data_IF_736650595502
#
_entry.id   IF_736650595502
#
_cell.length_a   1.000
_cell.length_b   1.000
_cell.length_c   1.000
_cell.angle_alpha   90.00
_cell.angle_beta   90.00
_cell.angle_gamma   90.00
#
_symmetry.space_group_name_H-M   'P 1'
#
loop_
_entity.id
_entity.type
_entity.pdbx_description
1 polymer ?
#
# COMPACT_ATOMS: atom_id res chain seq x y z
N UNK A 1 -14.18 20.79 -8.81
CA UNK A 1 -14.82 19.34 -8.79
C UNK A 1 -16.37 20.90 -7.92
N UNK A 2 -17.38 20.40 -9.17
CA UNK A 2 -18.64 20.88 -8.98
C UNK A 2 -19.60 20.24 -8.34
N UNK A 3 -20.27 20.37 -7.26
CA UNK A 3 -21.19 19.46 -6.62
C UNK A 3 -21.33 19.29 -5.25
N UNK A 4 -22.54 18.96 -4.77
CA UNK A 4 -22.54 18.73 -2.98
C UNK A 4 -21.01 17.46 -2.55
N UNK A 5 -20.56 18.41 -1.65
CA UNK A 5 -19.66 17.26 -0.94
C UNK A 5 -20.27 16.04 -0.37
N UNK A 6 -19.97 14.72 -0.62
CA UNK A 6 -20.60 13.24 0.10
C UNK A 6 -20.12 13.43 1.12
N UNK A 7 -21.59 13.06 2.23
CA UNK A 7 -21.35 12.60 3.73
C UNK A 7 -20.86 10.65 3.46
N UNK A 8 -21.20 10.10 4.82
CA UNK A 8 -20.60 8.41 4.76
C UNK A 8 -21.89 7.84 4.11
N UNK A 9 -23.10 8.44 4.11
CA UNK A 9 -24.55 8.11 3.76
C UNK A 9 -24.96 8.52 2.29
N UNK A 10 -23.79 9.51 1.75
CA UNK A 10 -24.40 9.91 0.05
C UNK A 10 -23.40 9.80 -0.47
N UNK A 11 -23.54 9.71 -2.18
CA UNK A 11 -22.96 9.47 -3.12
C UNK A 11 -23.58 10.35 -4.05
N UNK A 12 -23.06 11.68 -3.88
CA UNK A 12 -23.61 13.03 -5.00
C UNK A 12 -22.96 12.75 -6.28
N UNK A 13 -23.69 12.87 -7.47
CA UNK A 13 -23.12 13.38 -9.00
C UNK A 13 -22.55 14.77 -8.89
N UNK A 14 -21.12 14.51 -9.35
CA UNK A 14 -20.13 15.69 -9.47
C UNK A 14 -20.05 15.80 -11.33
N UNK A 15 -19.26 17.51 -11.68
CA UNK A 15 -18.02 17.27 -12.42
C UNK A 15 -17.24 17.97 -11.88
N UNK A 16 -16.45 17.46 -12.87
CA UNK A 16 -14.94 17.64 -12.03
C UNK A 16 -14.07 18.33 -13.64
N UNK A 17 -13.23 19.10 -13.35
CA UNK A 17 -11.98 19.65 -14.33
C UNK A 17 -11.08 19.37 -14.07
N UNK A 18 -9.98 18.76 -14.67
CA UNK A 18 -8.59 18.26 -14.13
C UNK A 18 -7.67 19.26 -14.59
N UNK A 19 -6.50 19.63 -13.89
CA UNK A 19 -5.36 20.55 -14.34
C UNK A 19 -4.37 20.43 -14.42
N UNK A 20 -3.37 20.74 -15.23
CA UNK A 20 -2.00 20.64 -15.14
C UNK A 20 -1.50 22.27 -14.94
N UNK A 21 -1.44 22.97 -13.44
CA UNK A 21 -1.28 24.13 -12.80
C UNK A 21 -2.92 24.58 -13.17
N UNK A 22 -2.71 25.62 -14.10
CA UNK A 22 -3.83 26.81 -14.47
C UNK A 22 -4.45 26.02 -15.68
N UNK A 23 -3.88 24.89 -16.58
CA UNK A 23 -3.97 24.50 -17.70
C UNK A 23 -5.66 23.18 -17.93
N UNK A 24 -6.50 23.54 -18.52
CA UNK A 24 -7.60 22.66 -18.19
C UNK A 24 -6.65 21.56 -19.10
N UNK A 25 -6.50 20.19 -18.82
CA UNK A 25 -6.32 18.89 -19.13
C UNK A 25 -7.37 18.30 -20.12
N UNK A 26 -8.44 17.93 -18.91
CA UNK A 26 -9.80 17.42 -19.53
C UNK A 26 -11.05 17.47 -18.46
N UNK A 27 -12.41 17.45 -18.69
CA UNK A 27 -13.47 17.52 -17.66
C UNK A 27 -14.43 16.20 -18.05
N UNK A 28 -15.14 15.69 -16.81
CA UNK A 28 -16.13 14.67 -16.84
C UNK A 28 -17.02 14.96 -15.77
N UNK A 29 -18.35 14.10 -15.79
CA UNK A 29 -19.14 13.62 -14.77
C UNK A 29 -18.97 12.48 -14.25
N UNK A 30 -19.35 12.40 -12.61
CA UNK A 30 -19.53 10.99 -12.44
C UNK A 30 -20.28 11.11 -10.96
N UNK A 31 -19.38 10.32 -10.22
CA UNK A 31 -19.71 10.78 -8.81
C UNK A 31 -18.79 10.75 -8.19
N UNK A 32 -18.83 10.76 -6.59
CA UNK A 32 -17.94 10.62 -5.83
C UNK A 32 -18.48 10.51 -4.29
N UNK A 33 -17.60 9.75 -3.44
CA UNK A 33 -18.01 9.18 -2.27
C UNK A 33 -17.06 9.04 -1.37
N UNK A 34 -17.03 9.30 0.19
CA UNK A 34 -16.08 8.89 1.19
C UNK A 34 -15.20 7.50 0.78
N UNK A 35 -13.99 7.71 1.04
CA UNK A 35 -12.87 6.46 1.14
C UNK A 35 -12.14 6.13 2.53
N UNK A 36 -12.09 4.63 2.60
CA UNK A 36 -11.71 4.04 3.78
C UNK A 36 -12.04 4.17 4.83
N UNK A 37 -12.12 3.14 5.67
CA UNK A 37 -12.54 2.45 6.77
C UNK A 37 -12.72 3.37 8.08
N UNK A 38 -11.24 3.18 8.80
CA UNK A 38 -11.20 3.91 9.97
C UNK A 38 -11.12 5.46 9.69
N UNK A 39 -10.80 5.76 7.90
CA UNK A 39 -10.69 7.28 8.16
C UNK A 39 -11.87 7.85 7.21
N UNK A 40 -12.91 7.06 7.62
CA UNK A 40 -14.52 7.44 7.02
C UNK A 40 -15.01 8.52 7.80
N UNK A 41 -14.20 8.74 9.06
CA UNK A 41 -15.02 9.74 9.88
C UNK A 41 -13.89 10.56 10.42
N UNK A 42 -12.96 10.74 9.43
CA UNK A 42 -11.98 11.99 9.70
C UNK A 42 -12.20 13.09 9.28
N UNK A 43 -12.32 14.57 9.79
CA UNK A 43 -12.64 15.91 9.30
C UNK A 43 -12.05 16.24 7.92
N UNK A 44 -10.44 15.64 7.71
CA UNK A 44 -10.29 16.03 6.64
C UNK A 44 -11.09 14.49 5.62
N UNK A 45 -11.56 14.25 4.93
CA UNK A 45 -12.20 13.04 4.32
C UNK A 45 -11.17 12.58 3.23
N UNK A 46 -11.19 11.35 2.66
CA UNK A 46 -10.90 10.79 1.68
C UNK A 46 -11.33 10.86 0.18
N UNK A 47 -11.99 10.64 -0.92
CA UNK A 47 -12.85 10.97 -1.71
C UNK A 47 -12.40 9.65 -2.82
N UNK A 48 -13.12 9.04 -3.41
CA UNK A 48 -13.10 8.03 -4.41
C UNK A 48 -13.57 8.23 -5.48
N UNK A 49 -13.47 8.56 -6.83
CA UNK A 49 -14.16 9.67 -7.70
C UNK A 49 -14.34 8.49 -9.13
N UNK A 50 -15.42 8.32 -9.77
CA UNK A 50 -16.28 7.52 -10.60
C UNK A 50 -16.75 8.85 -11.51
N UNK A 51 -15.70 8.14 -12.58
CA UNK A 51 -15.04 8.86 -14.08
C UNK A 51 -16.69 8.47 -15.36
N UNK A 52 -17.58 9.67 -15.57
CA UNK A 52 -18.00 9.56 -16.48
C UNK A 52 -18.29 10.16 -18.06
N UNK A 53 -17.98 10.31 -19.32
CA UNK A 53 -17.72 10.79 -19.89
C UNK A 53 -19.27 11.68 -19.97
N UNK A 54 -19.77 13.02 -19.98
CA UNK A 54 -20.34 14.02 -20.20
C UNK A 54 -21.38 13.74 -21.24
N UNK A 55 -20.56 13.43 -22.50
CA UNK A 55 -21.11 13.58 -23.60
C UNK A 55 -22.07 12.34 -23.97
N UNK A 56 -21.59 10.97 -23.05
CA UNK A 56 -22.04 10.16 -23.63
C UNK A 56 -22.42 9.30 -22.45
N UNK A 57 -22.57 9.88 -21.26
CA UNK A 57 -22.96 8.86 -19.86
C UNK A 57 -21.80 8.24 -19.92
N UNK A 58 -20.98 7.39 -20.40
CA UNK A 58 -20.28 6.26 -20.18
C UNK A 58 -19.41 5.96 -19.30
N UNK A 59 -18.72 5.23 -18.79
CA UNK A 59 -17.61 5.02 -18.16
C UNK A 59 -16.27 5.90 -18.71
N UNK A 60 -15.94 6.75 -17.88
CA UNK A 60 -14.01 7.44 -18.31
C UNK A 60 -13.15 6.86 -18.16
N UNK A 61 -12.53 6.00 -18.54
CA UNK A 61 -11.12 5.81 -18.45
C UNK A 61 -10.20 6.68 -17.97
N UNK A 62 -9.45 6.89 -17.15
CA UNK A 62 -7.95 7.91 -17.37
C UNK A 62 -7.35 6.86 -16.97
N UNK A 63 -5.92 7.65 -18.03
CA UNK A 63 -4.32 6.78 -17.70
C UNK A 63 -3.82 8.15 -17.39
N UNK A 64 -2.69 7.81 -16.36
CA UNK A 64 -2.17 8.96 -15.95
C UNK A 64 -0.24 8.31 -15.79
N UNK A 65 0.10 8.42 -16.75
CA UNK A 65 1.72 8.03 -17.40
C UNK A 65 1.58 6.75 -17.51
N UNK A 66 2.63 5.72 -17.04
CA UNK A 66 2.61 4.61 -17.34
C UNK A 66 1.38 3.57 -16.33
N UNK A 67 0.41 3.78 -15.87
CA UNK A 67 -0.49 3.34 -15.23
C UNK A 67 -1.63 2.41 -15.79
N UNK A 68 -2.13 1.43 -15.50
CA UNK A 68 -3.26 0.97 -16.16
C UNK A 68 -4.26 2.18 -16.47
N UNK A 69 -5.66 2.27 -17.83
CA UNK A 69 -6.32 2.65 -17.64
C UNK A 69 -7.73 2.38 -16.57
N UNK A 70 -7.93 3.48 -15.75
CA UNK A 70 -8.73 3.15 -14.75
C UNK A 70 -10.05 4.05 -14.02
N UNK A 71 -11.08 3.06 -14.21
CA UNK A 71 -12.24 3.95 -14.17
C UNK A 71 -12.82 4.57 -13.00
N UNK A 72 -11.93 4.54 -12.09
CA UNK A 72 -12.07 5.66 -10.74
C UNK A 72 -10.45 5.87 -10.35
N UNK A 73 -10.97 6.98 -9.50
CA UNK A 73 -8.85 7.15 -9.32
C UNK A 73 -9.70 7.85 -7.59
N UNK A 74 -8.55 7.46 -6.60
CA UNK A 74 -9.13 8.26 -5.52
C UNK A 74 -8.20 9.42 -4.75
N UNK A 75 -8.39 10.41 -4.06
CA UNK A 75 -8.09 11.36 -3.47
C UNK A 75 -7.90 11.47 -2.05
N UNK A 76 -6.73 10.76 -1.48
CA UNK A 76 -6.20 10.50 -0.32
C UNK A 76 -5.97 11.96 0.68
N UNK A 77 -6.67 12.19 1.84
CA UNK A 77 -6.48 13.26 2.06
C UNK A 77 -5.18 13.17 3.31
N UNK A 78 -5.10 11.82 3.18
CA UNK A 78 -3.58 11.88 4.82
C UNK A 78 -3.95 12.21 5.79
N UNK A 79 -5.11 11.70 6.51
CA UNK A 79 -5.30 12.64 8.23
C UNK A 79 -4.05 12.57 8.68
N UNK A 80 -3.07 11.46 9.02
CA UNK A 80 -2.24 10.90 9.78
C UNK A 80 -0.69 11.51 9.04
N UNK A 81 -0.16 11.78 7.78
CA UNK A 81 0.85 12.00 6.99
C UNK A 81 0.23 13.46 6.16
N UNK A 82 0.80 14.72 6.98
CA UNK A 82 0.49 15.81 6.09
C UNK A 82 1.65 16.24 5.28
N UNK A 83 2.47 15.33 5.27
CA UNK A 83 4.12 15.76 3.87
C UNK A 83 3.52 15.51 2.83
N UNK A 84 2.45 13.73 2.48
CA UNK A 84 1.48 14.06 1.56
C UNK A 84 2.78 12.72 0.64
N UNK A 85 3.75 12.56 0.56
CA UNK A 85 4.78 11.75 0.44
C UNK A 85 4.71 10.36 1.04
N UNK A 86 4.80 9.94 2.18
CA UNK A 86 5.26 8.49 2.58
C UNK A 86 4.51 7.41 1.85
N UNK A 87 3.09 7.38 1.86
CA UNK A 87 2.98 6.17 0.68
C UNK A 87 3.11 6.16 -0.99
N UNK A 88 3.49 7.27 -1.43
CA UNK A 88 3.60 7.38 -2.40
C UNK A 88 5.38 6.98 -2.79
N UNK A 89 5.78 7.87 -1.84
CA UNK A 89 7.77 7.16 -1.71
C UNK A 89 7.62 5.64 -1.43
N UNK A 90 7.15 5.37 -0.23
CA UNK A 90 7.28 3.95 -0.38
C UNK A 90 6.59 2.71 -1.25
N UNK A 91 5.44 3.17 -1.63
CA UNK A 91 5.58 2.00 -2.81
C UNK A 91 6.35 2.52 -3.71
N UNK A 92 7.28 3.59 -4.10
CA UNK A 92 8.09 3.75 -5.34
C UNK A 92 9.26 3.02 -5.04
N UNK A 93 9.60 2.47 -3.63
CA UNK A 93 11.23 2.10 -3.61
C UNK A 93 10.85 0.45 -3.50
N UNK A 94 9.93 0.37 -3.09
CA UNK A 94 9.21 -1.46 -3.18
C UNK A 94 9.06 -1.36 -4.57
N UNK A 95 8.60 -0.87 -5.40
CA UNK A 95 8.71 -1.13 -7.31
C UNK A 95 10.28 -1.46 -7.44
N UNK A 96 10.68 -0.47 -7.30
CA UNK A 96 12.38 -0.32 -7.62
C UNK A 96 13.05 -1.99 -6.98
N UNK A 97 12.90 -1.62 -5.48
CA UNK A 97 13.56 -3.37 -5.00
C UNK A 97 13.13 -4.50 -6.00
N UNK A 98 11.48 -4.66 -6.23
CA UNK A 98 11.05 -6.12 -6.29
C UNK A 98 11.03 -6.34 -8.21
N UNK A 99 11.48 -5.36 -8.68
CA UNK A 99 12.21 -4.87 -10.51
C UNK A 99 13.29 -5.42 -10.56
N UNK A 100 14.37 -5.37 -9.00
CA UNK A 100 15.51 -5.66 -9.42
C UNK A 100 15.70 -7.24 -8.58
N UNK A 101 16.43 -8.02 -9.76
CA UNK A 101 17.33 -7.68 -10.96
C UNK A 101 16.52 -8.57 -12.59
N UNK A 102 15.49 -8.73 -12.23
CA UNK A 102 14.60 -9.36 -13.12
C UNK A 102 14.04 -8.14 -13.97
N UNK A 103 13.68 -6.89 -14.02
CA UNK A 103 13.05 -5.99 -14.61
C UNK A 103 11.53 -6.07 -14.20
N UNK A 104 11.32 -7.30 -13.51
CA UNK A 104 9.72 -7.66 -13.42
C UNK A 104 9.33 -7.71 -12.02
N UNK A 105 7.70 -7.08 -11.77
CA UNK A 105 7.29 -6.89 -10.49
C UNK A 105 6.75 -8.38 -9.88
N UNK A 106 6.54 -9.32 -10.90
CA UNK A 106 6.20 -10.81 -10.46
C UNK A 106 6.83 -11.98 -11.23
N UNK A 107 6.69 -13.02 -11.10
CA UNK A 107 7.34 -14.03 -12.24
C UNK A 107 6.86 -14.26 -13.50
N UNK A 108 7.62 -14.34 -14.30
CA UNK A 108 7.53 -13.98 -15.91
C UNK A 108 5.92 -14.59 -16.42
N UNK A 109 6.02 -15.89 -15.73
CA UNK A 109 4.54 -16.66 -15.94
C UNK A 109 3.40 -16.00 -15.67
N UNK A 110 3.12 -15.28 -14.86
CA UNK A 110 1.93 -14.39 -14.35
C UNK A 110 1.60 -13.12 -15.35
N UNK A 111 2.48 -12.76 -15.96
CA UNK A 111 2.87 -11.50 -17.77
C UNK A 111 1.97 -12.50 -18.29
N UNK A 112 2.72 -13.36 -18.88
CA UNK A 112 2.27 -14.46 -19.65
C UNK A 112 1.38 -15.36 -20.04
N UNK A 113 0.30 -15.26 -19.05
CA UNK A 113 -1.20 -15.89 -18.55
C UNK A 113 -1.76 -15.21 -19.58
N UNK A 114 -1.83 -13.60 -19.98
CA UNK A 114 -2.27 -12.49 -20.90
C UNK A 114 -1.99 -12.95 -22.37
N UNK A 115 -0.38 -13.59 -22.89
CA UNK A 115 0.23 -13.61 -24.49
C UNK A 115 -1.10 -13.72 -25.52
N UNK A 116 -1.98 -14.99 -24.73
CA UNK A 116 -3.09 -15.46 -25.80
C UNK A 116 -4.36 -14.43 -25.86
N UNK A 117 -4.48 -13.29 -25.07
CA UNK A 117 -5.55 -12.33 -24.85
C UNK A 117 -5.27 -10.81 -25.36
N UNK A 118 -4.46 -10.61 -25.06
CA UNK A 118 -3.90 -9.10 -25.40
C UNK A 118 -2.28 -8.76 -25.61
N UNK A 119 -1.47 -9.85 -25.92
CA UNK A 119 -0.09 -9.85 -26.38
C UNK A 119 1.10 -9.25 -25.49
N UNK A 120 0.22 -9.64 -24.12
CA UNK A 120 1.41 -9.54 -23.33
C UNK A 120 1.43 -7.99 -22.50
N UNK A 121 0.71 -7.52 -23.63
CA UNK A 121 0.61 -6.11 -22.75
C UNK A 121 0.15 -4.90 -21.32
N UNK A 122 0.25 -6.57 -20.55
CA UNK A 122 0.23 -5.78 -18.67
C UNK A 122 1.54 -5.65 -18.28
N UNK A 123 2.78 -4.51 -18.76
CA UNK A 123 3.37 -4.44 -18.63
C UNK A 123 3.79 -2.97 -17.50
N UNK A 124 2.04 -2.41 -17.21
CA UNK A 124 2.03 -1.61 -16.81
C UNK A 124 1.42 -1.90 -15.38
N UNK A 125 1.67 -3.35 -14.69
CA UNK A 125 0.97 -3.37 -13.43
C UNK A 125 2.02 -3.01 -12.21
N UNK A 126 1.39 -2.06 -11.31
CA UNK A 126 1.94 -1.52 -10.34
C UNK A 126 2.50 -2.58 -9.19
N UNK A 127 1.32 -3.26 -8.94
CA UNK A 127 1.66 -4.56 -7.27
C UNK A 127 1.12 -3.84 -6.04
N UNK A 128 0.95 -2.55 -6.59
CA UNK A 128 0.66 -1.86 -4.84
C UNK A 128 0.00 -0.43 -5.99
N UNK A 129 -0.20 0.78 -4.88
CA UNK A 129 -0.74 1.92 -5.08
C UNK A 129 0.59 2.53 -5.86
N UNK A 130 0.05 3.92 -6.54
CA UNK A 130 1.29 4.94 -7.27
C UNK A 130 0.35 6.41 -6.64
N UNK A 131 1.24 7.26 -6.68
CA UNK A 131 0.15 8.82 -6.44
C UNK A 131 1.00 9.48 -6.42
N UNK A 132 0.66 11.30 -6.35
CA UNK A 132 1.25 12.06 -6.02
C UNK A 132 0.39 13.20 -5.49
N UNK A 133 0.63 14.53 -4.71
CA UNK A 133 0.13 15.10 -4.33
C UNK A 133 -0.80 16.09 -5.69
N UNK A 134 -1.64 16.48 -5.47
CA UNK A 134 -2.66 17.53 -6.11
C UNK A 134 -3.86 18.14 -4.88
N UNK A 135 -3.81 19.28 -5.63
CA UNK A 135 -5.09 20.38 -4.73
C UNK A 135 -6.41 19.79 -5.24
N UNK A 136 -7.37 19.82 -4.66
CA UNK A 136 -9.21 19.74 -4.51
C UNK A 136 -9.47 20.68 -4.14
N UNK A 137 -10.33 21.49 -5.39
CA UNK A 137 -11.24 22.51 -4.93
C UNK A 137 -12.58 22.23 -5.34
N UNK A 138 -13.69 22.81 -4.61
CA UNK A 138 -15.20 22.11 -4.69
C UNK A 138 -15.72 23.41 -4.64
N UNK A 139 -16.14 24.10 -5.74
CA UNK A 139 -17.55 24.79 -6.17
C UNK A 139 -16.48 26.54 -5.95
N UNK A 140 -15.17 25.96 -6.64
CA UNK A 140 -14.33 27.36 -6.63
C UNK A 140 -13.89 27.58 -4.99
N UNK A 141 -14.03 26.88 -4.14
CA UNK A 141 -13.61 27.16 -2.86
C UNK A 141 -11.99 25.81 -2.71
N UNK A 142 -11.45 25.96 -2.22
CA UNK A 142 -10.33 25.14 -2.12
C UNK A 142 -10.80 24.42 -0.67
N UNK A 143 -10.44 22.93 -0.81
CA UNK A 143 -10.89 22.01 0.15
C UNK A 143 -9.11 21.62 0.80
N UNK A 144 -8.31 21.27 -0.31
CA UNK A 144 -7.21 21.25 0.54
C UNK A 144 -6.02 20.34 -0.33
N UNK A 145 -5.32 20.01 0.28
CA UNK A 145 -3.97 19.06 -0.73
C UNK A 145 -4.11 17.51 -0.21
N UNK A 146 -4.23 17.03 -1.34
CA UNK A 146 -4.29 15.12 -1.46
C UNK A 146 -3.14 14.70 -2.13
N UNK A 147 -3.72 13.07 -2.17
CA UNK A 147 -2.45 12.51 -2.97
C UNK A 147 -3.38 11.88 -3.64
N UNK A 148 -3.60 12.09 -5.52
CA UNK A 148 -4.07 11.74 -6.46
C UNK A 148 -3.75 10.30 -6.06
N UNK A 149 -4.08 9.25 -6.44
CA UNK A 149 -3.94 7.79 -6.28
C UNK A 149 -4.82 6.63 -6.82
N UNK A 150 -3.80 5.47 -7.58
CA UNK A 150 -4.29 4.66 -7.93
C UNK A 150 -5.16 3.91 -7.30
N UNK A 151 -6.11 3.35 -7.56
CA UNK A 151 -7.07 2.24 -6.64
C UNK A 151 -6.30 1.10 -6.47
N UNK A 152 -5.26 0.56 -7.01
CA UNK A 152 -4.90 -0.69 -6.80
C UNK A 152 -5.96 -1.90 -7.48
N UNK A 153 -6.42 -1.98 -8.31
CA UNK A 153 -7.70 -2.65 -8.67
C UNK A 153 -6.53 -3.57 -9.10
N UNK A 154 -7.53 -5.32 -9.68
CA UNK A 154 -7.10 -6.38 -9.90
C UNK A 154 -6.30 -6.18 -11.43
N UNK A 155 -6.18 -5.53 -12.56
CA UNK A 155 -4.90 -5.23 -13.78
C UNK A 155 -3.42 -5.13 -12.58
N UNK A 156 -3.70 -4.08 -11.68
CA UNK A 156 -2.58 -3.84 -10.96
C UNK A 156 -1.53 -4.80 -10.32
N UNK A 157 -2.37 -6.11 -10.17
CA UNK A 157 -2.10 -7.01 -9.80
C UNK A 157 -2.13 -8.27 -10.65
N UNK A 158 -2.17 -8.06 -12.01
CA UNK A 158 -2.06 -8.91 -13.31
C UNK A 158 -3.46 -10.46 -12.61
N UNK A 159 -4.24 -10.15 -12.08
CA UNK A 159 -5.59 -10.65 -11.38
C UNK A 159 -6.74 -10.93 -12.77
N UNK A 160 -7.16 -11.72 -12.94
CA UNK A 160 -8.08 -12.37 -13.60
C UNK A 160 -9.26 -13.19 -12.48
N UNK A 161 -10.58 -12.27 -12.58
CA UNK A 161 -11.47 -12.37 -11.56
C UNK A 161 -12.37 -13.69 -12.45
N UNK A 162 -12.18 -13.92 -13.55
CA UNK A 162 -13.02 -14.83 -14.12
C UNK A 162 -12.37 -16.43 -13.53
N UNK A 163 -11.06 -16.26 -13.21
CA UNK A 163 -10.50 -17.46 -12.73
C UNK A 163 -9.74 -17.85 -11.34
N UNK A 164 -10.81 -18.34 -10.96
CA UNK A 164 -11.06 -19.02 -9.71
C UNK A 164 -9.33 -19.62 -9.21
N UNK A 165 -8.41 -19.50 -9.52
CA UNK A 165 -7.22 -19.83 -9.42
C UNK A 165 -6.35 -18.76 -8.74
N UNK A 166 -6.81 -17.69 -9.40
CA UNK A 166 -6.56 -16.08 -9.10
C UNK A 166 -7.00 -14.80 -8.43
N UNK A 167 -6.76 -16.02 -7.32
CA UNK A 167 -6.82 -15.24 -5.62
C UNK A 167 -6.47 -13.81 -5.85
N UNK A 168 -6.75 -12.65 -4.78
CA UNK A 168 -6.35 -11.32 -4.36
C UNK A 168 -7.15 -11.16 -3.02
N UNK A 169 -6.39 -11.33 -1.93
CA UNK A 169 -7.04 -11.13 -0.60
C UNK A 169 -6.61 -9.67 0.19
N UNK A 170 -6.97 -8.71 0.58
CA UNK A 170 -6.29 -8.13 1.63
C UNK A 170 -7.28 -8.24 2.89
N UNK A 171 -5.90 -8.38 3.90
CA UNK A 171 -6.83 -8.31 5.68
C UNK A 171 -7.38 -6.67 5.99
N UNK A 172 -8.22 -7.40 6.71
CA UNK A 172 -9.46 -5.58 6.86
C UNK A 172 -9.43 -6.06 8.94
N UNK A 173 -8.04 -6.34 9.51
CA UNK A 173 -7.59 -6.79 11.05
C UNK A 173 -7.93 -8.08 10.96
N UNK A 174 -7.36 -8.56 10.26
CA UNK A 174 -7.21 -10.33 10.54
C UNK A 174 -6.43 -10.57 11.86
N UNK A 175 -6.61 -10.30 12.59
CA UNK A 175 -6.04 -10.58 13.96
C UNK A 175 -5.46 -12.52 14.27
N UNK A 176 -5.90 -13.04 13.81
CA UNK A 176 -6.33 -14.56 14.19
C UNK A 176 -5.27 -15.06 12.80
N UNK A 177 -5.04 -14.46 11.74
CA UNK A 177 -4.01 -14.77 10.62
C UNK A 177 -2.65 -15.58 10.89
N UNK A 178 -1.95 -15.06 11.98
CA UNK A 178 -0.66 -16.18 12.93
C UNK A 178 -0.77 -16.85 13.45
N UNK A 179 -2.77 -17.70 13.53
CA UNK A 179 -2.96 -18.51 14.80
C UNK A 179 -3.18 -19.84 13.42
N UNK A 180 -2.90 -18.91 12.32
CA UNK A 180 -3.47 -20.20 11.19
C UNK A 180 -5.09 -20.52 11.02
N UNK A 181 -5.38 -19.76 11.54
CA UNK A 181 -7.09 -19.23 11.11
C UNK A 181 -7.71 -18.41 10.34
N UNK A 182 -8.44 -18.70 9.21
CA UNK A 182 -8.96 -18.07 8.28
C UNK A 182 -10.48 -17.85 8.41
N UNK A 183 -10.53 -16.56 8.76
CA UNK A 183 -11.73 -16.11 8.72
C UNK A 183 -11.99 -15.10 8.06
N UNK A 184 -13.30 -15.87 6.78
CA UNK A 184 -13.26 -15.04 5.55
C UNK A 184 -13.86 -13.68 5.85
N UNK A 185 -14.69 -12.89 6.75
CA UNK A 185 -15.07 -12.18 7.42
C UNK A 185 -13.82 -11.04 7.82
N UNK A 186 -12.57 -11.30 7.89
CA UNK A 186 -11.90 -10.28 8.32
C UNK A 186 -10.70 -9.86 7.12
N UNK A 187 -11.30 -10.39 6.03
CA UNK A 187 -10.71 -10.24 4.39
C UNK A 187 -11.42 -9.82 3.42
N UNK A 188 -11.16 -8.64 2.61
CA UNK A 188 -11.51 -8.58 1.46
C UNK A 188 -11.32 -9.46 0.44
N UNK A 189 -11.80 -9.82 -0.50
CA UNK A 189 -11.50 -11.18 -1.26
C UNK A 189 -12.10 -10.24 -2.39
N UNK A 190 -10.88 -10.14 -3.55
CA UNK A 190 -11.10 -9.04 -4.17
C UNK A 190 -10.90 -9.86 -6.05
N UNK A 191 -10.03 -10.40 -5.41
CA UNK A 191 -10.24 -11.87 -7.12
C UNK A 191 -10.34 -13.44 -6.31
N UNK A 192 -11.32 -14.38 -6.88
CA UNK A 192 -12.07 -14.18 -7.82
C UNK A 192 -13.09 -13.49 -7.62
N UNK A 193 -13.97 -13.01 -8.78
CA UNK A 193 -15.01 -12.45 -8.66
C UNK A 193 -16.49 -13.39 -8.14
N UNK A 194 -16.96 -13.53 -6.99
CA UNK A 194 -18.03 -14.16 -6.32
C UNK A 194 -19.63 -13.41 -6.22
N UNK A 195 -20.25 -14.28 -6.67
CA UNK A 195 -21.71 -14.05 -7.25
C UNK A 195 -22.01 -13.48 -5.93
N UNK A 196 -22.54 -11.88 -5.48
CA UNK A 196 -23.29 -11.35 -4.26
C UNK A 196 -22.56 -11.37 -2.76
N UNK A 197 -21.27 -11.02 -3.34
CA UNK A 197 -20.44 -10.94 -2.08
C UNK A 197 -19.98 -9.48 -1.94
N UNK A 198 -20.52 -8.90 -0.89
CA UNK A 198 -19.57 -7.70 -0.38
C UNK A 198 -18.52 -8.07 0.22
N UNK A 199 -17.67 -6.98 0.61
CA UNK A 199 -16.50 -7.02 1.34
C UNK A 199 -17.08 -7.29 2.81
N UNK A 200 -15.94 -8.21 3.07
CA UNK A 200 -16.10 -9.29 4.36
C UNK A 200 -16.89 -10.37 4.75
N UNK A 201 -17.76 -10.72 3.69
CA UNK A 201 -18.58 -11.07 3.76
C UNK A 201 -18.38 -13.34 3.90
N UNK A 202 -19.15 -13.40 4.55
CA UNK A 202 -18.50 -15.25 4.91
C UNK A 202 -18.91 -16.25 3.48
N UNK A 203 -17.71 -16.45 3.05
CA UNK A 203 -17.66 -17.41 1.69
C UNK A 203 -17.53 -18.73 1.89
N UNK A 204 -17.57 -19.46 2.89
CA UNK A 204 -17.09 -20.70 3.36
C UNK A 204 -18.30 -21.63 2.74
N UNK A 205 -19.51 -20.77 2.44
CA UNK A 205 -20.55 -21.71 1.75
C UNK A 205 -20.75 -21.10 0.06
N UNK A 206 -20.44 -19.60 -0.08
CA UNK A 206 -20.71 -19.58 -1.49
C UNK A 206 -19.73 -19.60 -2.22
N UNK A 207 -18.21 -19.97 -1.91
CA UNK A 207 -16.76 -20.21 -2.84
C UNK A 207 -16.11 -20.63 -1.84
N UNK A 208 -16.50 -22.09 -1.43
CA UNK A 208 -16.11 -22.75 -0.65
C UNK A 208 -14.28 -23.37 -1.21
N UNK A 209 -14.09 -23.64 -2.10
CA UNK A 209 -13.05 -23.70 -2.70
C UNK A 209 -11.66 -22.55 -2.72
N UNK A 210 -12.10 -20.72 -3.18
CA UNK A 210 -11.75 -19.85 -2.82
C UNK A 210 -11.34 -20.12 -1.50
N UNK A 211 -12.02 -20.40 -0.02
CA UNK A 211 -11.85 -20.47 1.39
C UNK A 211 -10.99 -21.18 1.62
N UNK A 212 -11.05 -22.36 0.88
CA UNK A 212 -10.00 -23.88 1.55
C UNK A 212 -8.53 -23.15 0.86
N UNK A 213 -8.18 -22.51 -0.11
CA UNK A 213 -7.38 -21.78 -1.07
C UNK A 213 -6.54 -21.44 -0.03
N UNK A 214 -7.30 -19.93 0.45
CA UNK A 214 -6.88 -19.08 1.27
C UNK A 214 -6.81 -19.29 2.51
N UNK A 215 -7.53 -20.85 3.73
CA UNK A 215 -7.00 -21.47 4.50
C UNK A 215 -5.90 -22.13 4.47
N UNK A 216 -6.06 -22.73 3.85
CA UNK A 216 -4.63 -23.45 3.15
C UNK A 216 -2.81 -22.44 3.41
N UNK A 217 -3.26 -21.34 2.90
CA UNK A 217 -2.07 -20.58 3.22
C UNK A 217 -2.09 -20.03 4.75
N UNK A 218 -3.19 -19.71 5.19
CA UNK A 218 -3.29 -18.71 6.32
C UNK A 218 -2.57 -19.62 7.55
N UNK A 219 -3.29 -21.32 7.48
CA UNK A 219 -2.66 -22.33 8.16
C UNK A 219 -1.34 -23.07 8.06
N UNK A 220 -0.73 -22.34 7.36
CA UNK A 220 0.47 -23.10 6.63
C UNK A 220 1.20 -21.83 7.47
N UNK A 221 1.00 -20.46 7.76
CA UNK A 221 1.83 -19.38 8.43
C UNK A 221 1.79 -19.91 9.94
N UNK A 222 0.39 -20.22 10.73
CA UNK A 222 0.11 -20.56 11.63
C UNK A 222 1.05 -21.79 12.09
N UNK A 223 1.26 -23.00 11.46
CA UNK A 223 2.11 -23.56 11.73
C UNK A 223 3.49 -23.63 11.77
N UNK A 224 3.47 -23.12 11.13
CA UNK A 224 5.34 -22.02 11.24
C UNK A 224 5.16 -21.09 11.88
N UNK A 225 4.71 -20.44 12.30
CA UNK A 225 4.86 -19.93 13.38
C UNK A 225 4.85 -20.60 15.17
N UNK A 226 3.75 -21.60 15.26
CA UNK A 226 3.96 -22.18 16.48
C UNK A 226 5.20 -23.40 16.22
N UNK A 227 6.09 -23.50 15.50
CA UNK A 227 7.13 -24.43 14.84
C UNK A 227 6.46 -25.79 14.67
N UNK A 228 5.73 -26.28 14.08
CA UNK A 228 4.64 -27.47 13.63
C UNK A 228 5.51 -27.42 12.50
N UNK A 229 5.46 -26.76 11.72
CA UNK A 229 5.93 -27.10 10.52
C UNK A 229 7.43 -26.07 10.05
N UNK A 230 8.19 -27.38 9.28
CA UNK A 230 9.42 -26.00 8.87
C UNK A 230 9.10 -25.02 7.83
N UNK A 231 9.02 -23.87 7.83
CA UNK A 231 9.41 -22.56 6.83
C UNK A 231 10.29 -22.58 5.54
N UNK A 232 11.69 -23.04 6.68
CA UNK A 232 13.10 -23.26 5.10
C UNK A 232 12.79 -24.52 4.42
N UNK A 233 12.12 -25.45 4.87
CA UNK A 233 11.84 -26.82 4.28
C UNK A 233 10.72 -26.76 3.33
N UNK A 234 9.72 -25.91 3.54
CA UNK A 234 8.23 -26.00 3.21
C UNK A 234 8.16 -24.67 2.03
N UNK A 235 8.34 -23.76 2.38
CA UNK A 235 8.30 -22.22 1.55
C UNK A 235 8.26 -22.39 0.12
N UNK A 236 9.13 -23.43 -0.72
CA UNK A 236 8.82 -23.30 -1.84
C UNK A 236 7.24 -24.24 -2.74
N UNK A 237 6.23 -24.54 -1.64
CA UNK A 237 5.37 -25.00 -2.16
C UNK A 237 3.90 -24.11 -1.52
N UNK A 238 4.24 -23.00 -1.17
CA UNK A 238 3.24 -21.91 -0.39
C UNK A 238 3.44 -20.09 -0.72
N UNK A 239 4.91 -19.73 -0.59
CA UNK A 239 4.97 -18.74 -1.13
C UNK A 239 6.01 -18.18 -2.37
N UNK A 240 6.22 -17.47 -2.85
CA UNK A 240 7.70 -16.48 -3.38
C UNK A 240 8.45 -15.89 -2.46
N UNK A 241 9.63 -16.53 -2.50
CA UNK A 241 10.01 -16.32 -1.27
C UNK A 241 10.55 -14.85 -1.05
N UNK A 242 10.96 -14.30 -2.57
CA UNK A 242 11.42 -12.95 -3.13
C UNK A 242 10.35 -11.78 -2.91
N UNK A 243 9.00 -12.19 -2.82
CA UNK A 243 8.05 -11.11 -2.39
C UNK A 243 8.05 -10.82 -1.15
N UNK A 244 8.27 -11.92 -0.28
CA UNK A 244 8.19 -12.18 1.03
C UNK A 244 9.38 -11.17 2.01
N UNK A 245 10.31 -11.65 0.87
CA UNK A 245 12.20 -11.01 1.77
C UNK A 245 11.88 -9.21 1.65
N UNK A 246 11.24 -8.98 -0.14
CA UNK A 246 11.38 -7.52 -0.11
C UNK A 246 10.33 -6.64 0.73
N UNK A 247 9.38 -7.13 1.04
CA UNK A 247 7.98 -6.74 1.81
C UNK A 247 8.59 -6.40 3.71
N UNK A 248 9.37 -7.67 3.50
CA UNK A 248 10.09 -7.69 5.01
C UNK A 248 10.88 -6.28 5.05
N UNK A 249 12.17 -6.88 4.00
CA UNK A 249 12.39 -4.78 3.79
C UNK A 249 12.49 -4.08 4.27
N UNK A 250 11.33 -3.63 2.95
CA UNK A 250 10.75 -2.34 2.99
C UNK A 250 9.91 -1.91 4.35
N UNK A 251 9.40 -3.04 4.95
CA UNK A 251 9.05 -2.66 6.05
C UNK A 251 10.05 -2.00 7.41
N UNK A 252 11.25 -3.03 7.17
CA UNK A 252 12.20 -2.70 8.36
C UNK A 252 12.84 -1.39 7.92
N UNK A 253 12.47 -0.67 6.40
CA UNK A 253 13.52 0.57 6.01
C UNK A 253 12.42 1.83 6.13
N UNK A 254 11.16 1.39 5.85
CA UNK A 254 10.43 2.24 6.31
C UNK A 254 9.76 2.52 7.66
N UNK A 255 9.57 1.47 8.41
CA UNK A 255 9.04 1.23 9.66
C UNK A 255 7.83 1.31 9.80
N UNK A 256 7.25 0.52 8.81
CA UNK A 256 5.95 0.78 8.54
C UNK A 256 5.16 -0.88 9.43
N UNK A 257 4.83 -0.24 11.05
CA UNK A 257 4.45 -1.09 12.02
C UNK A 257 2.79 -1.39 11.54
N UNK A 258 1.94 -0.87 10.77
CA UNK A 258 0.51 -1.30 10.21
C UNK A 258 0.45 -2.08 9.16
N UNK A 259 2.06 -2.24 8.65
CA UNK A 259 1.98 -3.41 7.52
C UNK A 259 1.80 -4.67 7.99
N UNK A 260 2.35 -5.39 9.54
CA UNK A 260 2.49 -6.16 10.54
C UNK A 260 1.17 -6.99 9.93
N UNK A 261 0.25 -6.69 10.24
CA UNK A 261 -1.31 -7.58 9.79
C UNK A 261 -2.06 -7.18 9.14
N UNK A 262 -2.56 -5.69 8.55
CA UNK A 262 -3.63 -5.21 7.70
C UNK A 262 -3.11 -4.76 6.68
N UNK A 263 -1.89 -3.78 6.57
CA UNK A 263 -1.90 -3.21 5.22
C UNK A 263 -1.09 -3.51 3.79
N UNK A 264 -1.22 -4.96 3.79
CA UNK A 264 -0.68 -5.68 2.54
C UNK A 264 -1.85 -6.31 1.82
N UNK A 265 -1.68 -6.56 0.72
CA UNK A 265 -2.42 -7.72 -0.25
C UNK A 265 -1.53 -9.36 -0.15
N UNK A 266 -1.98 -9.58 -0.36
CA UNK A 266 -1.63 -11.18 -0.66
C UNK A 266 -2.49 -11.83 -2.02
N UNK A 267 -1.82 -12.25 -2.65
CA UNK A 267 -2.21 -13.22 -4.01
C UNK A 267 -1.46 -13.94 -4.45
N UNK A 268 -1.91 -14.51 -5.58
CA UNK A 268 -1.33 -15.94 -6.35
C UNK A 268 -2.62 -16.26 -7.12
N UNK A 269 -2.02 -16.34 -8.48
CA UNK A 269 -2.04 -16.70 -9.37
C UNK A 269 -2.49 -18.32 -10.27
N UNK A 270 -2.09 -19.25 -9.04
CA UNK A 270 -2.83 -20.32 -9.07
C UNK A 270 -2.71 -21.29 -8.07
N UNK A 271 -3.69 -20.79 -6.98
CA UNK A 271 -3.75 -21.27 -5.44
C UNK A 271 -5.21 -21.92 -5.83
N UNK A 272 -4.84 -23.13 -5.29
CA UNK A 272 -6.15 -24.23 -4.53
C UNK A 272 -5.71 -24.62 -3.43
N UNK A 273 -7.01 -25.96 -2.86
CA UNK A 273 -6.71 -25.90 -1.78
C UNK A 273 -5.46 -27.23 -1.35
N UNK A 274 -4.67 -26.87 -2.77
CA UNK A 274 -4.09 -28.26 -1.62
C UNK A 274 -2.58 -27.65 -2.74
N UNK A 275 -2.42 -26.75 -3.34
CA UNK A 275 -1.34 -26.25 -4.11
C UNK A 275 -0.90 -24.93 -4.38
N UNK A 276 -0.49 -24.18 -4.46
CA UNK A 276 -0.31 -22.60 -4.94
C UNK A 276 0.86 -21.41 -4.27
N UNK A 277 1.33 -20.71 -4.99
CA UNK A 277 2.21 -20.37 -4.57
C UNK A 277 1.67 -18.41 -4.40
N UNK A 278 1.97 -17.95 -3.80
CA UNK A 278 1.16 -16.65 -3.22
C UNK A 278 2.14 -15.70 -2.74
N UNK A 279 2.31 -14.37 -2.94
CA UNK A 279 3.00 -13.28 -3.36
C UNK A 279 2.17 -12.71 -2.05
N UNK A 280 3.35 -11.45 -1.62
CA UNK A 280 2.67 -10.44 -0.71
C UNK A 280 3.69 -9.14 -1.26
N UNK A 281 2.24 -8.04 -1.30
CA UNK A 281 2.45 -6.86 -1.80
C UNK A 281 2.60 -5.94 -0.85
N UNK A 282 2.37 -4.39 -1.30
CA UNK A 282 2.26 -3.28 -0.39
C UNK A 282 1.19 -2.82 -0.27
N UNK A 283 0.31 -2.23 0.46
CA UNK A 283 -0.87 -1.35 0.41
C UNK A 283 -0.87 -0.32 1.59
N UNK A 284 -1.49 0.96 1.33
CA UNK A 284 -1.56 2.00 2.19
C UNK A 284 -0.10 2.11 3.43
N UNK A 285 0.58 2.81 2.75
CA UNK A 285 2.02 3.38 3.64
C UNK A 285 2.08 4.12 3.80
N UNK A 286 1.18 5.47 4.61
CA UNK A 286 1.36 6.68 5.01
C UNK A 286 1.83 6.84 6.22
N UNK A 287 1.56 5.70 7.24
CA UNK A 287 2.14 5.31 8.48
C UNK A 287 3.65 4.67 8.37
N UNK A 288 4.34 5.62 7.66
CA UNK A 288 6.24 5.40 7.36
C UNK A 288 7.05 6.35 7.43
N UNK A 289 7.78 6.33 7.57
CA UNK A 289 9.32 6.82 7.83
C UNK A 289 9.03 7.81 8.85
N UNK A 290 9.09 6.75 9.93
CA UNK A 290 9.29 7.52 11.24
C UNK A 290 7.73 8.21 11.86
N UNK A 291 7.14 7.85 10.75
CA UNK A 291 5.86 8.05 11.85
C UNK A 291 4.66 6.68 12.43
N UNK A 292 5.07 6.54 13.29
CA UNK A 292 4.27 5.65 14.26
C UNK A 292 3.72 5.97 14.85
N UNK A 293 2.30 5.69 15.50
CA UNK A 293 1.34 6.36 16.12
C UNK A 293 1.71 5.84 17.45
N UNK A 294 1.38 6.91 18.29
CA UNK A 294 1.89 6.82 19.57
C UNK A 294 3.28 7.34 20.28
N UNK A 295 3.94 7.54 19.04
CA UNK A 295 5.56 7.78 19.44
C UNK A 295 5.74 9.42 18.93
N UNK A 296 6.52 9.85 19.94
CA UNK A 296 6.93 11.41 19.42
C UNK A 296 8.51 11.10 18.93
N UNK A 297 8.69 12.44 18.35
CA UNK A 297 9.85 12.78 17.11
C UNK A 297 10.89 11.96 17.50
N UNK A 298 12.13 11.82 18.43
CA UNK A 298 13.04 11.13 18.54
C UNK A 298 12.70 9.84 19.12
N UNK A 299 11.87 8.99 19.39
CA UNK A 299 11.33 7.75 20.09
C UNK A 299 10.98 6.91 18.78
N UNK A 300 11.12 7.34 17.25
CA UNK A 300 10.95 6.83 16.53
C UNK A 300 12.21 6.82 15.39
N UNK A 301 13.02 6.90 16.39
CA UNK A 301 14.72 6.84 15.70
C UNK A 301 15.04 5.23 15.97
N UNK A 302 16.10 5.12 14.36
CA UNK A 302 16.34 3.46 14.54
C UNK A 302 16.33 2.51 15.42
N UNK A 303 17.52 3.45 16.34
CA UNK A 303 17.91 2.94 17.74
C UNK A 303 16.75 2.91 18.87
N UNK A 304 16.36 3.74 19.10
CA UNK A 304 14.95 3.47 19.73
C UNK A 304 13.52 2.08 19.46
N UNK A 305 13.32 2.23 18.14
CA UNK A 305 12.55 0.97 17.41
C UNK A 305 13.29 0.13 17.60
N UNK A 306 14.70 -0.20 17.20
CA UNK A 306 14.82 -1.54 16.73
C UNK A 306 14.37 -2.38 15.43
N UNK A 307 14.47 -3.19 15.46
CA UNK A 307 13.83 -4.12 14.15
C UNK A 307 12.51 -4.06 14.56
N UNK A 308 11.47 -3.71 13.32
CA UNK A 308 10.05 -3.44 13.01
C UNK A 308 9.58 -4.92 13.31
N UNK A 309 9.96 -6.00 12.32
CA UNK A 309 9.74 -7.19 12.64
C UNK A 309 10.11 -8.07 13.96
N UNK A 310 11.13 -7.49 14.17
CA UNK A 310 10.94 -8.22 16.30
C UNK A 310 9.75 -7.93 17.33
N UNK A 311 8.92 -6.36 17.00
CA UNK A 311 8.24 -5.45 17.21
C UNK A 311 8.42 -5.45 19.00
N UNK A 312 9.73 -5.08 19.88
CA UNK A 312 9.62 -5.84 21.17
C UNK A 312 8.68 -4.40 22.04
N UNK A 313 8.33 -3.63 21.54
CA UNK A 313 7.11 -2.48 22.15
C UNK A 313 5.95 -2.65 21.85
N UNK A 314 5.38 -3.32 21.00
CA UNK A 314 4.05 -3.60 20.72
C UNK A 314 3.53 -2.62 20.00
N UNK A 315 4.70 -1.63 19.03
CA UNK A 315 4.15 -0.42 18.33
C UNK A 315 2.83 -1.00 17.19
N UNK A 316 2.11 -0.47 16.64
CA UNK A 316 0.94 -0.26 16.07
C UNK A 316 -0.01 -1.57 16.27
N UNK A 317 -0.06 -1.64 17.69
CA UNK A 317 -0.79 -3.11 18.12
C UNK A 317 -0.91 -4.44 16.98
N UNK A 318 0.09 -4.79 16.32
CA UNK A 318 0.12 -5.59 15.26
C UNK A 318 1.22 -6.66 16.29
N UNK A 319 0.90 -7.72 15.91
CA UNK A 319 1.86 -9.01 15.50
C UNK A 319 2.59 -9.12 14.64
N UNK A 320 4.19 -9.43 14.34
CA UNK A 320 4.10 -9.64 12.85
C UNK A 320 4.50 -10.79 13.26
N UNK A 321 4.22 -11.92 13.56
CA UNK A 321 3.23 -13.10 13.45
C UNK A 321 4.82 -13.66 12.56
N UNK A 322 4.52 -14.22 11.49
CA UNK A 322 5.19 -14.77 10.12
C UNK A 322 5.93 -14.38 10.04
N UNK A 323 6.31 -12.69 9.78
CA UNK A 323 7.20 -11.51 9.03
C UNK A 323 8.27 -12.05 10.21
N UNK A 324 7.95 -12.12 11.69
CA UNK A 324 9.36 -11.98 12.29
C UNK A 324 9.75 -13.77 12.40
N UNK A 325 9.08 -14.58 11.93
CA UNK A 325 10.05 -15.77 11.81
C UNK A 325 10.74 -15.88 10.13
N UNK A 326 10.13 -14.94 9.50
CA UNK A 326 11.12 -14.95 8.17
C UNK A 326 12.18 -14.19 8.46
N UNK A 327 11.95 -12.87 9.24
CA UNK A 327 13.27 -12.27 9.96
C UNK A 327 13.91 -12.79 10.47
N UNK A 328 13.77 -14.05 11.56
CA UNK A 328 14.67 -14.40 12.04
C UNK A 328 14.99 -15.83 10.90
N UNK A 329 13.78 -16.76 10.15
CA UNK A 329 14.41 -17.61 10.00
C UNK A 329 15.64 -17.48 8.37
N UNK A 330 14.99 -16.74 7.76
CA UNK A 330 15.74 -16.09 6.15
C UNK A 330 16.79 -14.78 6.82
N UNK A 331 17.62 -14.79 7.63
CA UNK A 331 18.52 -13.52 7.97
C UNK A 331 19.53 -13.52 6.85
N UNK A 332 20.16 -14.76 6.72
CA UNK A 332 21.30 -14.69 5.61
C UNK A 332 20.90 -13.77 4.23
N UNK A 333 19.19 -14.86 3.71
CA UNK A 333 18.59 -14.26 2.31
C UNK A 333 18.37 -12.53 2.62
N UNK A 334 17.83 -12.56 3.68
CA UNK A 334 17.98 -11.09 3.86
C UNK A 334 18.96 -9.97 3.86
N UNK A 335 20.01 -10.48 4.54
CA UNK A 335 21.27 -10.04 4.54
C UNK A 335 21.75 -9.69 3.16
N UNK A 336 21.94 -10.83 2.13
CA UNK A 336 22.28 -10.45 0.98
C UNK A 336 21.53 -9.76 0.01
N UNK A 337 20.28 -9.91 0.23
CA UNK A 337 19.17 -8.97 -0.69
C UNK A 337 19.07 -7.74 -0.14
N UNK A 338 19.59 -7.10 0.71
CA UNK A 338 19.94 -5.95 1.71
C UNK A 338 20.79 -5.30 0.97
N UNK A 339 22.63 -6.24 0.64
CA UNK A 339 23.44 -6.09 0.22
C UNK A 339 23.41 -5.55 -1.35
N UNK A 340 22.43 -6.29 -1.95
CA UNK A 340 22.06 -6.10 -3.42
C UNK A 340 21.64 -5.44 -3.83
N UNK A 341 20.44 -4.40 -2.94
CA UNK A 341 19.93 -3.45 -3.30
C UNK A 341 20.78 -2.24 -2.54
N UNK A 342 21.26 -1.89 -1.65
CA UNK A 342 22.54 -0.93 -1.80
C UNK A 342 23.20 -0.77 -2.62
N UNK A 343 23.91 -2.01 -3.41
CA UNK A 343 24.78 -2.05 -4.21
C UNK A 343 24.38 -1.33 -5.83
N UNK A 344 22.85 -1.58 -5.73
CA UNK A 344 22.58 -1.53 -7.14
C UNK A 344 21.83 0.00 -6.84
N UNK A 345 21.97 0.97 -5.58
CA UNK A 345 21.74 2.28 -5.14
C UNK A 345 20.51 2.06 -5.12
N UNK A 346 19.78 1.06 -4.65
CA UNK A 346 17.91 1.10 -4.80
C UNK A 346 17.62 1.84 -3.55
N UNK A 347 18.14 1.38 -2.53
CA UNK A 347 18.37 1.58 -1.29
C UNK A 347 19.49 2.76 -0.60
N UNK A 348 19.43 3.64 -1.18
CA UNK A 348 20.31 4.98 -0.63
C UNK A 348 19.26 5.99 -0.49
N UNK A 349 20.18 6.68 0.74
CA UNK A 349 19.69 8.33 1.40
C UNK A 349 20.07 9.05 0.24
N UNK A 350 20.18 9.48 -0.82
CA UNK A 350 20.24 10.56 -1.97
C UNK A 350 19.13 10.06 -2.83
N UNK A 351 19.69 8.37 -3.23
CA UNK A 351 18.00 8.33 -4.33
C UNK A 351 16.46 8.56 -3.48
N UNK A 352 16.55 8.08 -2.11
CA UNK A 352 15.15 8.60 -1.65
C UNK A 352 15.12 9.97 -1.42
N UNK A 353 16.26 10.95 -1.10
CA UNK A 353 16.30 12.75 -1.13
C UNK A 353 15.61 12.84 -2.73
N UNK A 354 15.79 12.20 -3.36
CA UNK A 354 15.36 12.61 -5.26
C UNK A 354 13.91 12.39 -4.90
N UNK A 355 13.46 10.96 -4.90
CA UNK A 355 12.02 10.98 -4.81
C UNK A 355 11.11 11.60 -4.12
N UNK A 356 11.64 12.26 -2.94
CA UNK A 356 10.72 13.56 -2.31
C UNK A 356 11.13 14.71 -2.81
N UNK A 357 11.90 14.96 -3.38
CA UNK A 357 11.94 16.16 -4.33
C UNK A 357 11.13 15.79 -5.51
N UNK A 358 11.50 15.23 -6.19
CA UNK A 358 10.27 14.88 -7.27
C UNK A 358 8.56 15.02 -6.53
N UNK A 359 8.25 14.78 -5.74
CA UNK A 359 6.96 14.60 -5.29
C UNK A 359 6.66 16.14 -4.17
N UNK A 360 7.20 16.84 -3.41
CA UNK A 360 7.72 18.15 -3.42
C UNK A 360 7.61 19.05 -3.98
N UNK A 361 8.07 19.18 -5.48
CA UNK A 361 7.92 20.05 -6.36
C UNK A 361 6.35 20.20 -6.76
N UNK A 362 5.52 19.31 -6.57
CA UNK A 362 4.62 19.44 -7.01
C UNK A 362 3.60 20.50 -6.12
N UNK A 363 4.19 20.79 -4.88
CA UNK A 363 2.93 21.39 -3.68
C UNK A 363 3.77 22.88 -4.04
N UNK A 364 2.72 23.65 -4.12
CA UNK A 364 2.89 25.26 -4.09
C UNK A 364 3.32 25.05 -2.46
N UNK A 365 3.72 26.02 -1.71
CA UNK A 365 4.24 26.51 -0.76
C UNK A 365 2.91 27.26 0.12
N UNK A 366 2.57 27.91 -0.51
CA UNK A 366 1.22 28.74 0.00
C UNK A 366 0.16 28.38 -0.01
N UNK A 367 0.10 27.16 -1.16
CA UNK A 367 -1.15 26.69 -1.14
C UNK A 367 -1.15 25.14 0.00
N UNK A 368 -0.12 25.08 0.44
CA UNK A 368 0.21 24.12 1.99
C UNK A 368 -0.35 25.14 3.17
N UNK A 369 0.35 26.44 3.16
CA UNK A 369 0.15 27.15 4.30
C UNK A 369 -1.67 27.26 4.60
N UNK A 370 -2.20 27.26 3.07
CA UNK A 370 -3.83 27.35 3.17
C UNK A 370 -4.41 26.36 3.86
N UNK A 371 -3.64 24.78 3.23
CA UNK A 371 -4.23 23.42 3.49
C UNK A 371 -3.91 23.15 5.09
N UNK A 372 -2.98 23.44 5.79
CA UNK A 372 -2.47 23.85 7.10
C UNK A 372 -3.41 24.49 7.69
N UNK A 373 -4.19 25.72 7.56
CA UNK A 373 -5.24 26.59 8.10
C UNK A 373 -6.63 26.11 8.20
N UNK A 374 -6.80 25.31 7.11
CA UNK A 374 -8.02 24.68 6.96
C UNK A 374 -8.00 23.00 7.50
N UNK A 375 -6.79 22.75 7.40
CA UNK A 375 -6.73 21.06 8.23
C UNK A 375 -5.87 21.54 9.38
N UNK A 376 -5.54 22.05 10.84
CA UNK A 376 -4.71 22.28 11.49
C UNK A 376 -4.22 20.84 12.06
N UNK A 377 -2.76 21.11 11.98
CA UNK A 377 -1.68 20.22 12.65
C UNK A 377 -2.52 19.87 14.34
N UNK A 378 -3.02 20.39 14.96
CA UNK A 378 -3.62 20.35 16.35
C UNK A 378 -5.60 20.16 16.38
N UNK A 379 -5.32 18.74 16.62
CA UNK A 379 -6.82 18.45 16.22
C UNK A 379 -6.57 16.96 15.44
N UNK A 380 -7.94 16.39 15.70
CA UNK A 380 -8.49 15.17 14.43
C UNK A 380 -8.61 15.57 12.94
N UNK A 381 -7.06 15.88 12.18
CA UNK A 381 -7.61 15.54 10.92
C UNK A 381 -7.38 14.43 10.20
N UNK A 382 -7.59 13.76 11.01
CA UNK A 382 -7.81 11.79 10.74
C UNK A 382 -8.55 10.98 11.90
N UNK A 383 -8.05 9.44 12.07
CA UNK A 383 -8.74 8.62 12.98
C UNK A 383 -7.96 9.36 14.44
N UNK A 384 -7.08 10.22 14.36
CA UNK A 384 -5.57 10.07 14.92
C UNK A 384 -5.13 11.60 15.60
N UNK A 385 -5.04 11.94 16.69
CA UNK A 385 -4.67 13.39 16.70
C UNK A 385 -3.38 13.49 16.32
N UNK A 386 -3.02 14.06 15.35
CA UNK A 386 -1.41 14.45 14.70
C UNK A 386 -1.00 15.72 15.46
N UNK A 387 -1.54 16.42 16.52
CA UNK A 387 -0.59 16.98 17.29
C UNK A 387 0.63 16.00 18.18
N UNK A 388 0.56 14.99 18.10
CA UNK A 388 1.07 13.88 19.21
C UNK A 388 2.40 13.64 17.61
N UNK A 389 2.38 14.23 16.80
CA UNK A 389 3.47 14.08 15.75
C UNK A 389 4.14 15.45 15.33
N UNK A 390 3.69 16.05 15.23
CA UNK A 390 4.17 17.54 14.72
C UNK A 390 5.55 17.95 14.04
N UNK A 391 6.47 17.22 15.43
CA UNK A 391 7.63 17.37 14.98
C UNK A 391 8.41 16.49 13.99
N UNK A 392 7.35 15.44 13.45
CA UNK A 392 7.37 14.36 12.00
C UNK A 392 6.66 14.38 10.84
N UNK A 393 6.11 15.90 10.67
CA UNK A 393 5.58 16.23 9.65
C UNK A 393 6.62 17.23 9.41
N UNK A 394 7.52 16.96 8.67
CA UNK A 394 8.24 17.80 7.63
C UNK A 394 8.88 16.74 6.51
N UNK A 395 9.43 17.23 5.70
CA UNK A 395 10.14 16.41 4.70
C UNK A 395 11.67 16.23 5.03
N UNK A 396 11.83 17.14 5.94
CA UNK A 396 13.62 17.17 6.02
C UNK A 396 13.70 16.08 7.04
N UNK A 397 12.15 15.63 8.20
CA UNK A 397 12.53 14.72 9.11
C UNK A 397 12.63 13.43 8.43
N UNK A 398 11.61 12.96 7.61
CA UNK A 398 11.39 11.99 6.81
C UNK A 398 12.99 12.14 6.01
N UNK A 399 13.59 12.50 5.64
CA UNK A 399 15.21 12.18 5.22
C UNK A 399 16.08 12.10 5.97
N UNK A 400 15.95 12.30 7.21
CA UNK A 400 17.01 12.31 8.33
C UNK A 400 16.44 10.93 8.83
N UNK A 401 15.55 10.47 8.87
CA UNK A 401 15.25 9.24 9.05
C UNK A 401 15.60 7.96 8.34
N UNK A 402 14.96 8.36 6.70
CA UNK A 402 15.68 7.38 6.00
C UNK A 402 17.33 7.43 5.54
N UNK A 403 17.86 8.36 6.03
CA UNK A 403 19.55 8.18 6.10
C UNK A 403 19.59 7.33 7.45
N UNK A 404 19.21 7.92 8.46
CA UNK A 404 19.95 7.36 9.94
C UNK A 404 19.44 5.53 10.02
N UNK A 405 18.20 5.47 8.86
CA UNK A 405 17.75 3.71 9.55
C UNK A 405 18.55 3.17 8.47
N UNK A 406 18.83 3.79 6.92
CA UNK A 406 19.67 2.81 6.57
C UNK A 406 21.08 2.44 6.57
N UNK A 407 21.67 3.68 7.89
CA UNK A 407 23.07 3.36 9.01
C UNK A 407 22.79 2.26 9.70
N UNK A 408 21.76 2.88 10.44
CA UNK A 408 21.75 1.18 11.78
C UNK A 408 21.03 0.14 10.93
N UNK A 409 20.26 -0.28 10.08
CA UNK A 409 20.45 -1.71 9.41
C UNK A 409 21.77 -1.63 8.79
N UNK A 410 22.59 -1.52 7.96
CA UNK A 410 24.58 -1.61 7.60
C UNK A 410 24.66 -1.92 8.44
N UNK A 411 25.01 -1.29 9.99
CA UNK A 411 25.72 -1.80 10.57
C UNK A 411 25.03 -3.27 11.54
N UNK A 412 23.40 -2.96 11.31
CA UNK A 412 23.23 -4.70 12.08
C UNK A 412 23.61 -5.47 11.11
N UNK A 413 23.60 -5.42 9.47
CA UNK A 413 23.76 -6.37 9.00
C UNK A 413 25.26 -6.32 8.41
N UNK A 414 26.10 -5.67 9.01
CA UNK A 414 27.40 -5.42 8.38
C UNK A 414 27.58 -5.41 7.05
N UNK A 415 27.00 -3.97 6.63
CA UNK A 415 27.01 -3.98 5.30
C UNK A 415 28.00 -2.65 5.35
N UNK A 416 29.22 -2.53 4.45
CA UNK A 416 30.20 -1.07 4.53
C UNK A 416 30.34 -0.75 2.91
N UNK A 417 29.42 -0.63 2.00
CA UNK A 417 29.01 -0.04 0.81
C UNK A 417 28.79 1.29 0.89
N UNK A 418 29.82 2.03 1.16
CA UNK A 418 29.01 3.86 1.06
C UNK A 418 29.23 4.37 -0.58
#
# INVERSE_FOLDING_TARGET
MEGDLPTTSTTPNMSVTVFEGTTPLFSASGTWQTQGQSSQGALKQNWKLKLKNSSTGNKLSLRIGDWFPMTSVTLKGYGTDRTLVRDSLTTAIWREMRKNPSGLLAPLSAYQYFDGTDLGTHTSALFTTAGFPAELWQNGTFLGMYVLRSPADLPDYLMDDSNNQHILIQPQHAGNIWEGTFTSTEWTVQSPAISGYDDQDDISTSAPDINAACSRIVKWFGDCVAGNVDARATYPQYIDLQSFLDYVLICELAGSYDSMQNNFELGSWNATSTSGIWSVWLYDCDETWGLIIGLGGAKSDAENIGWVMENPYGYGWQSPGFFKLMHTIFRPELRARWAQLRQAGIIDAARIKRWIAEYVVLIDPTIMQQDLENWKLTGATGSIDVSMNIEKESVSYIMNYAQTRIAWIDAQWGYSGA
#
